data_IF_958153208924
#
_entry.id   IF_958153208924
#
_cell.length_a   1.000
_cell.length_b   1.000
_cell.length_c   1.000
_cell.angle_alpha   90.00
_cell.angle_beta   90.00
_cell.angle_gamma   90.00
#
_symmetry.space_group_name_H-M   'P 1'
#
loop_
_entity.id
_entity.type
_entity.pdbx_description
1 polymer ?
#
# COMPACT_ATOMS: atom_id res chain seq x y z
N UNK A 1 1.81 2.43 9.40
CA UNK A 1 1.02 2.76 7.64
C UNK A 1 -0.11 1.88 7.81
N UNK A 2 -0.98 2.27 7.58
CA UNK A 2 -2.41 1.38 7.89
C UNK A 2 -2.22 0.73 6.28
N UNK A 3 -2.31 -0.48 6.33
CA UNK A 3 -3.18 -1.05 4.92
C UNK A 3 -4.26 -1.84 5.05
N UNK A 4 -5.05 -2.14 3.81
CA UNK A 4 -6.32 -2.47 4.13
C UNK A 4 -6.46 -3.20 2.68
N UNK A 5 -6.68 -4.70 3.68
CA UNK A 5 -6.76 -5.91 2.21
C UNK A 5 -8.06 -5.81 1.48
N UNK A 6 -7.93 -6.13 0.28
CA UNK A 6 -8.87 -5.53 -0.89
C UNK A 6 -9.70 -7.01 -0.69
N UNK A 7 -9.38 -8.04 -0.25
CA UNK A 7 -10.65 -8.67 -0.49
C UNK A 7 -11.17 -9.46 0.90
N UNK A 8 -10.14 -9.07 2.07
CA UNK A 8 -10.98 -9.69 3.43
C UNK A 8 -11.58 -8.62 4.46
N UNK A 9 -11.07 -7.26 4.06
CA UNK A 9 -10.39 -6.02 4.53
C UNK A 9 -10.10 -5.97 6.33
N UNK A 10 -8.91 -6.48 6.14
CA UNK A 10 -7.81 -6.85 7.63
C UNK A 10 -7.40 -5.87 7.44
N UNK A 11 -7.01 -5.12 8.66
CA UNK A 11 -6.11 -3.73 8.78
C UNK A 11 -4.90 -4.39 9.19
N UNK A 12 -3.66 -4.29 8.65
CA UNK A 12 -2.25 -4.24 9.10
C UNK A 12 -1.70 -3.36 9.17
N UNK A 13 -0.76 -3.57 10.25
CA UNK A 13 0.24 -1.77 9.94
C UNK A 13 1.74 -2.50 9.69
N UNK A 14 1.68 -1.58 8.89
CA UNK A 14 3.55 -1.80 7.88
C UNK A 14 4.07 -0.42 8.02
N UNK A 15 5.57 -0.94 8.88
CA UNK A 15 6.21 0.03 9.20
C UNK A 15 6.77 1.22 8.17
N UNK A 16 7.00 2.73 8.45
CA UNK A 16 6.90 3.53 7.30
C UNK A 16 8.02 3.30 6.89
N UNK A 17 8.75 2.84 7.62
CA UNK A 17 9.97 3.03 6.35
C UNK A 17 10.20 1.65 5.84
N UNK A 18 9.78 0.37 6.03
CA UNK A 18 9.52 -0.74 5.28
C UNK A 18 9.08 -0.32 3.89
N UNK A 19 8.06 0.59 4.04
CA UNK A 19 6.99 1.30 3.33
C UNK A 19 7.91 2.20 1.62
N UNK A 20 8.43 2.81 2.51
CA UNK A 20 9.86 4.04 1.95
C UNK A 20 10.89 3.70 1.15
N UNK A 21 11.28 2.22 1.77
CA UNK A 21 12.39 1.32 1.29
C UNK A 21 11.91 0.58 0.15
N UNK A 22 10.61 0.09 0.12
CA UNK A 22 10.24 -0.62 -1.12
C UNK A 22 9.45 0.35 -2.66
N UNK A 23 9.63 1.26 -1.72
CA UNK A 23 8.82 2.36 -2.46
C UNK A 23 10.23 3.20 -3.70
N UNK A 24 11.35 3.28 -2.33
CA UNK A 24 12.83 3.59 -3.25
C UNK A 24 13.05 2.80 -4.37
N UNK A 25 13.08 1.42 -3.98
CA UNK A 25 13.50 0.27 -4.86
C UNK A 25 12.63 0.04 -6.06
N UNK A 26 11.40 0.48 -5.82
CA UNK A 26 10.63 0.22 -7.08
C UNK A 26 11.20 1.43 -8.24
N UNK A 27 11.76 1.13 -9.10
CA UNK A 27 12.15 1.51 -10.69
C UNK A 27 11.19 1.69 -11.33
N UNK A 28 9.49 1.02 -10.72
CA UNK A 28 8.99 1.24 -11.37
C UNK A 28 7.58 2.18 -11.30
N UNK A 29 6.66 1.73 -12.26
CA UNK A 29 5.54 1.83 -12.47
C UNK A 29 4.91 3.65 -11.55
N UNK A 30 4.91 4.71 -11.15
CA UNK A 30 4.75 5.71 -10.38
C UNK A 30 3.05 5.67 -10.32
N UNK A 31 1.91 5.04 -10.68
CA UNK A 31 0.91 4.78 -10.95
C UNK A 31 0.20 3.83 -9.68
N UNK A 32 1.51 3.04 -9.08
CA UNK A 32 0.47 2.26 -7.88
C UNK A 32 1.72 2.83 -6.79
N UNK A 33 1.28 2.49 -5.34
CA UNK A 33 2.00 2.20 -4.04
C UNK A 33 2.96 1.04 -4.02
N UNK A 34 3.66 0.54 -3.31
CA UNK A 34 4.15 -0.32 -3.08
C UNK A 34 2.81 -1.58 -2.26
N UNK A 35 2.72 -3.01 -2.74
CA UNK A 35 1.83 -3.82 -2.58
C UNK A 35 2.58 -4.84 -1.55
N UNK A 36 1.90 -4.76 -0.52
CA UNK A 36 1.64 -6.14 0.63
C UNK A 36 0.44 -7.31 0.32
N UNK A 37 1.08 -8.29 0.96
CA UNK A 37 0.32 -9.64 0.78
C UNK A 37 -0.10 -9.36 2.61
N UNK A 38 -1.90 -9.57 2.54
CA UNK A 38 -2.43 -9.99 3.82
C UNK A 38 -2.04 -11.09 4.65
N UNK A 39 -1.49 -10.95 5.66
CA UNK A 39 -0.87 -12.40 6.51
C UNK A 39 -2.39 -13.06 6.69
N UNK A 40 -3.71 -12.40 6.90
CA UNK A 40 -4.67 -13.89 6.95
C UNK A 40 -5.19 -14.38 5.66
N UNK A 41 -5.36 -13.85 4.56
CA UNK A 41 -5.54 -14.65 3.64
C UNK A 41 -4.66 -14.62 2.07
N UNK A 42 -3.82 -13.61 2.05
CA UNK A 42 -2.90 -13.53 1.32
C UNK A 42 -3.26 -12.33 -0.01
N UNK A 43 -4.39 -11.94 -0.03
CA UNK A 43 -4.83 -11.08 -0.84
C UNK A 43 -3.92 -9.97 -0.80
N UNK A 44 -4.03 -9.49 -2.14
CA UNK A 44 -3.26 -7.45 -1.83
C UNK A 44 -3.72 -6.85 -0.59
N UNK A 45 -2.93 -6.02 -0.15
CA UNK A 45 -3.23 -4.47 0.45
C UNK A 45 -2.74 -3.53 -0.22
N UNK A 46 -3.82 -2.50 0.33
CA UNK A 46 -3.49 -0.99 -0.46
C UNK A 46 -3.77 -0.20 0.43
N UNK A 47 -2.64 0.84 0.94
CA UNK A 47 -2.78 2.14 2.07
C UNK A 47 -3.85 2.81 2.20
N UNK A 48 -4.16 2.74 3.46
CA UNK A 48 -5.53 3.63 3.41
C UNK A 48 -5.06 5.84 2.70
N UNK A 49 -3.70 5.84 3.26
CA UNK A 49 -3.33 7.02 2.29
C UNK A 49 -2.11 6.96 2.49
N UNK A 50 -1.43 7.35 1.81
CA UNK A 50 0.10 7.12 1.42
C UNK A 50 0.70 8.09 0.35
N UNK A 51 1.32 9.34 0.76
CA UNK A 51 2.22 10.11 -0.18
C UNK A 51 3.64 9.16 -0.79
N UNK A 52 3.63 9.33 -1.88
CA UNK A 52 5.08 8.58 -2.06
C UNK A 52 5.95 9.72 -2.76
N UNK A 53 7.24 8.32 -2.62
CA UNK A 53 8.37 9.43 -2.79
C UNK A 53 8.37 10.78 -4.07
N UNK A 54 7.96 10.02 -5.26
CA UNK A 54 7.81 11.05 -5.98
C UNK A 54 6.68 12.04 -6.17
N UNK A 55 6.02 12.06 -4.35
CA UNK A 55 4.81 12.80 -4.73
C UNK A 55 3.52 12.31 -5.09
N UNK A 56 3.17 11.52 -5.77
CA UNK A 56 1.87 10.93 -6.13
C UNK A 56 1.18 10.34 -4.31
N UNK A 57 -0.44 10.68 -4.88
CA UNK A 57 -1.18 10.38 -3.58
C UNK A 57 -2.02 8.95 -3.70
N UNK A 58 -1.87 8.39 -3.23
CA UNK A 58 -2.59 6.96 -3.03
C UNK A 58 -3.63 6.52 -1.65
N UNK A 59 -4.86 6.44 -2.38
CA UNK A 59 -5.66 6.68 -0.99
C UNK A 59 -6.77 5.24 -1.42
N UNK A 60 -7.18 4.60 -0.27
CA UNK A 60 -7.93 3.43 -0.50
C UNK A 60 -9.06 3.32 -1.32
N UNK A 61 -9.63 4.91 -1.17
CA UNK A 61 -11.37 5.10 -2.04
C UNK A 61 -10.98 5.32 -3.29
N UNK A 62 -9.58 5.17 -3.80
CA UNK A 62 -9.46 5.32 -5.06
C UNK A 62 -9.63 3.76 -6.20
N UNK A 63 -9.74 3.05 -4.94
CA UNK A 63 -9.55 1.34 -5.35
C UNK A 63 -10.66 0.75 -5.16
N UNK A 64 -11.63 1.49 -3.87
CA UNK A 64 -12.91 0.28 -3.38
C UNK A 64 -13.81 1.53 -3.98
N UNK A 65 -14.74 1.18 -4.15
CA UNK A 65 -16.31 1.39 -4.89
C UNK A 65 -17.36 1.45 -3.87
#
# INVERSE_FOLDING_TARGET
MSYICLECHEYEEIPLDVVRTMDAMDDGDPTAPPQFSCEKCGGTMYPEYYKGLHGNEYKITDVIE
#
